data_IF_877952637175
#
_entry.id   IF_877952637175
#
_cell.length_a   1.000
_cell.length_b   1.000
_cell.length_c   1.000
_cell.angle_alpha   90.00
_cell.angle_beta   90.00
_cell.angle_gamma   90.00
#
_symmetry.space_group_name_H-M   'P 1'
#
loop_
_entity.id
_entity.type
_entity.pdbx_description
1 polymer ?
#
# COMPACT_ATOMS: atom_id res chain seq x y z
N UNK A 1 1.18 -12.74 4.22
CA UNK A 1 0.89 -12.09 2.76
C UNK A 1 2.34 -11.98 2.27
N UNK A 2 2.52 -12.78 1.08
CA UNK A 2 3.63 -12.98 0.37
C UNK A 2 3.68 -11.96 -0.52
N UNK A 3 4.63 -10.80 -1.04
CA UNK A 3 4.13 -9.81 -1.93
C UNK A 3 4.51 -10.72 -3.55
N UNK A 4 3.78 -10.52 -4.31
CA UNK A 4 4.10 -11.17 -5.71
C UNK A 4 3.80 -10.33 -6.56
N UNK A 5 3.54 -9.07 -6.57
CA UNK A 5 4.44 -8.10 -7.23
C UNK A 5 4.04 -6.52 -7.23
N UNK A 6 4.99 -5.15 -7.71
CA UNK A 6 5.00 -4.41 -7.24
C UNK A 6 5.07 -3.44 -8.60
N UNK A 7 3.94 -2.26 -8.79
CA UNK A 7 3.99 -1.45 -9.87
C UNK A 7 4.58 0.34 -9.11
N UNK A 8 4.70 0.86 -10.41
CA UNK A 8 4.86 1.96 -10.25
C UNK A 8 3.52 2.65 -10.68
N UNK A 9 3.04 3.69 -9.75
CA UNK A 9 1.95 4.48 -10.40
C UNK A 9 2.40 5.83 -10.51
N UNK A 10 1.06 5.85 -11.79
CA UNK A 10 1.05 7.42 -12.46
C UNK A 10 0.63 8.30 -11.89
N UNK A 11 -0.29 8.28 -11.02
CA UNK A 11 -0.20 9.54 -10.12
C UNK A 11 -0.13 8.85 -8.26
N UNK A 12 0.21 9.96 -7.94
CA UNK A 12 0.92 9.52 -6.19
C UNK A 12 -0.36 9.89 -5.27
N UNK A 13 -0.73 8.79 -4.70
CA UNK A 13 -2.22 8.96 -4.54
C UNK A 13 -2.03 10.15 -2.68
N UNK A 14 -2.76 10.54 -2.01
CA UNK A 14 -2.46 11.50 -0.77
C UNK A 14 -2.58 10.15 0.38
N UNK A 15 -1.55 11.10 1.14
CA UNK A 15 -0.95 10.51 2.26
C UNK A 15 -2.34 9.96 3.20
N UNK A 16 -2.35 8.64 3.42
CA UNK A 16 -3.45 8.51 4.86
C UNK A 16 -2.97 7.81 5.73
N UNK A 17 -3.64 8.18 6.83
CA UNK A 17 -3.43 7.82 8.43
C UNK A 17 -3.32 5.94 8.58
N UNK A 18 -2.66 5.74 9.37
CA UNK A 18 -2.39 4.17 9.61
C UNK A 18 -2.41 3.93 11.05
N UNK A 19 -2.99 3.03 11.90
CA UNK A 19 -2.43 2.80 13.10
C UNK A 19 -1.21 1.87 13.01
N UNK A 20 0.22 2.93 13.80
CA UNK A 20 1.52 2.39 13.84
C UNK A 20 1.57 1.98 15.05
N UNK A 21 3.13 1.31 15.28
CA UNK A 21 3.48 1.27 16.81
C UNK A 21 3.64 2.39 17.38
N UNK A 22 3.62 3.49 17.10
CA UNK A 22 3.58 4.83 18.07
C UNK A 22 1.80 5.13 17.67
N UNK A 23 1.17 4.60 17.89
CA UNK A 23 -0.23 5.10 17.82
C UNK A 23 -0.91 5.41 15.84
N UNK A 24 -1.98 6.63 16.00
CA UNK A 24 -2.56 6.70 14.65
C UNK A 24 -1.44 7.82 13.95
N UNK A 25 -0.94 7.52 12.59
CA UNK A 25 -0.02 8.62 11.92
C UNK A 25 -0.53 8.50 10.55
N UNK A 26 0.04 9.62 10.18
CA UNK A 26 -0.17 10.00 8.59
C UNK A 26 0.83 9.35 7.71
N UNK A 27 0.90 8.05 7.09
CA UNK A 27 1.72 7.81 6.48
C UNK A 27 2.18 8.24 5.09
N UNK A 28 3.05 9.00 4.29
CA UNK A 28 3.23 9.16 2.70
C UNK A 28 3.50 7.82 1.80
N UNK A 29 2.65 8.42 0.67
CA UNK A 29 2.32 7.46 -0.53
C UNK A 29 3.75 7.62 -1.07
N UNK A 30 4.32 6.13 -1.56
CA UNK A 30 5.28 6.01 -1.86
C UNK A 30 5.37 6.08 -3.26
N UNK A 31 4.52 6.13 -3.87
CA UNK A 31 4.19 5.88 -5.54
C UNK A 31 4.21 4.58 -5.86
N UNK A 32 3.95 3.81 -4.95
CA UNK A 32 3.76 2.16 -5.46
C UNK A 32 2.79 1.73 -5.34
N UNK A 33 2.64 0.82 -5.49
CA UNK A 33 1.24 -0.41 -5.42
C UNK A 33 1.49 -2.07 -5.30
N UNK A 34 1.25 -2.66 -4.77
CA UNK A 34 1.79 -3.95 -4.46
C UNK A 34 0.60 -5.18 -4.01
N UNK A 35 0.90 -6.29 -5.52
CA UNK A 35 -0.31 -7.18 -4.79
C UNK A 35 0.48 -8.22 -3.90
N UNK A 36 -0.59 -8.83 -2.87
CA UNK A 36 -0.33 -10.09 -2.12
C UNK A 36 -1.11 -11.16 -2.49
N UNK A 37 -0.32 -12.33 -2.33
CA UNK A 37 -0.69 -13.93 -2.48
C UNK A 37 -1.45 -14.02 -3.89
N UNK A 38 -1.28 -13.18 -5.15
CA UNK A 38 -2.00 -13.20 -6.05
C UNK A 38 -3.47 -13.27 -6.42
N UNK A 39 -3.53 -11.53 -4.96
CA UNK A 39 -5.26 -11.83 -5.02
C UNK A 39 -5.92 -11.14 -6.12
N UNK A 40 -6.98 -11.06 -6.65
CA UNK A 40 -8.00 -10.69 -7.14
C UNK A 40 -8.68 -10.10 -6.75
N UNK A 41 -9.98 -8.74 -7.54
CA UNK A 41 -10.79 -8.50 -7.12
C UNK A 41 -12.04 -9.43 -7.88
N UNK A 42 -13.07 -9.12 -7.10
CA UNK A 42 -14.38 -10.11 -7.95
C UNK A 42 -15.01 -10.04 -9.10
N UNK A 43 -14.30 -9.74 -9.60
CA UNK A 43 -14.36 -9.72 -11.33
C UNK A 43 -12.83 -10.39 -12.13
N UNK A 44 -11.94 -10.80 -11.01
CA UNK A 44 -11.06 -11.65 -11.19
C UNK A 44 -9.77 -10.70 -11.61
N UNK A 45 -9.73 -9.49 -11.37
CA UNK A 45 -8.52 -8.80 -11.71
C UNK A 45 -7.42 -8.42 -11.05
N UNK A 46 -6.39 -8.91 -11.06
CA UNK A 46 -5.02 -8.78 -9.90
C UNK A 46 -5.64 -7.50 -9.00
N UNK A 47 -5.66 -7.78 -7.67
CA UNK A 47 -5.94 -6.60 -6.74
C UNK A 47 -4.45 -6.00 -6.47
N UNK A 48 -4.20 -4.53 -6.26
CA UNK A 48 -3.41 -4.23 -5.56
C UNK A 48 -3.70 -2.85 -4.60
N UNK A 49 -2.54 -2.98 -3.56
CA UNK A 49 -3.11 -2.25 -2.36
C UNK A 49 -1.61 -1.29 -2.57
N UNK A 50 -2.10 -0.28 -1.95
CA UNK A 50 -1.44 1.52 -2.73
C UNK A 50 -0.22 1.21 -1.38
N UNK A 51 0.78 1.62 -1.63
CA UNK A 51 2.19 1.25 -0.48
C UNK A 51 2.14 2.57 -0.05
N UNK A 52 2.23 3.17 1.38
CA UNK A 52 2.33 3.87 2.30
C UNK A 52 3.77 3.58 2.47
N UNK A 53 4.36 4.71 3.62
CA UNK A 53 5.65 4.85 4.47
C UNK A 53 4.93 5.92 5.73
N UNK A 54 5.55 5.41 6.88
CA UNK A 54 5.62 6.10 7.82
C UNK A 54 7.06 6.70 8.44
N UNK A 55 7.07 7.74 9.34
CA UNK A 55 8.58 8.44 9.29
C UNK A 55 9.27 7.38 9.75
N UNK A 56 8.87 6.04 9.98
CA UNK A 56 10.34 4.92 10.72
C UNK A 56 11.01 4.15 9.68
N UNK A 57 10.17 4.44 8.53
CA UNK A 57 10.25 3.21 7.33
C UNK A 57 9.57 2.32 7.20
N UNK A 58 8.34 2.08 8.14
CA UNK A 58 7.55 1.34 7.85
C UNK A 58 6.48 1.21 6.96
N UNK A 59 6.39 -0.09 6.40
CA UNK A 59 5.19 0.30 5.14
C UNK A 59 3.85 -0.41 5.35
N UNK A 60 3.09 0.04 4.98
CA UNK A 60 1.47 0.47 5.34
C UNK A 60 1.08 0.00 3.83
N UNK A 61 -0.06 -0.84 3.63
CA UNK A 61 -1.01 -0.77 2.39
C UNK A 61 -2.19 -0.56 2.82
N UNK A 62 -2.65 0.39 1.69
CA UNK A 62 -4.68 1.11 2.36
C UNK A 62 -4.75 0.91 0.35
N UNK A 63 -5.76 1.07 0.18
CA UNK A 63 -7.07 1.37 -1.24
C UNK A 63 -8.42 2.45 -0.87
#
# INVERSE_FOLDING_TARGET
MKETGRIKLKEIPFSQTFETGNGEELCNATGYAVQFDNEKTPLGFPLFWNEFQDREGNLYYGN
#
